data_IF_447957342601
#
_entry.id   IF_447957342601
#
_cell.length_a   1.000
_cell.length_b   1.000
_cell.length_c   1.000
_cell.angle_alpha   90.00
_cell.angle_beta   90.00
_cell.angle_gamma   90.00
#
_symmetry.space_group_name_H-M   'P 1'
#
loop_
_entity.id
_entity.type
_entity.pdbx_description
1 polymer ?
#
# COMPACT_ATOMS: atom_id res chain seq x y z
N UNK A 1 -13.90 1.74 19.43
CA UNK A 1 -14.01 1.03 18.38
C UNK A 1 -14.25 1.84 16.84
N UNK A 2 -13.17 1.42 15.97
CA UNK A 2 -13.15 2.60 14.99
C UNK A 2 -14.13 1.74 13.98
N UNK A 3 -14.96 3.06 13.63
CA UNK A 3 -16.23 2.81 12.45
C UNK A 3 -15.37 1.98 10.98
N UNK A 4 -15.69 0.71 10.76
CA UNK A 4 -15.60 -0.27 9.87
C UNK A 4 -15.88 0.21 8.76
N UNK A 5 -15.28 0.51 7.51
CA UNK A 5 -16.20 1.29 6.37
C UNK A 5 -16.11 -0.09 5.42
N UNK A 6 -17.47 0.21 4.85
CA UNK A 6 -17.66 -0.99 3.70
C UNK A 6 -17.40 -0.60 2.17
N UNK A 7 -17.03 -2.15 1.34
CA UNK A 7 -17.49 -1.45 -0.11
C UNK A 7 -18.56 -2.35 -0.52
N UNK A 8 -19.66 -1.48 -1.36
CA UNK A 8 -20.52 -1.61 -1.74
C UNK A 8 -20.62 -2.03 -3.53
N UNK A 9 -21.99 -2.97 -3.88
CA UNK A 9 -22.71 -2.51 -5.26
C UNK A 9 -23.96 -1.92 -4.85
N UNK A 10 -24.14 -1.01 -6.22
CA UNK A 10 -25.31 -0.52 -6.14
C UNK A 10 -26.06 -1.04 -7.54
N UNK A 11 -26.88 -1.90 -8.01
CA UNK A 11 -27.61 -1.32 -9.51
C UNK A 11 -29.07 -1.60 -9.65
N UNK A 12 -29.06 -1.80 -10.44
CA UNK A 12 -30.94 -1.92 -11.33
C UNK A 12 -31.03 -3.64 -11.21
N UNK A 13 -31.96 -4.21 -12.28
CA UNK A 13 -32.39 -5.74 -12.23
C UNK A 13 -30.66 -6.17 -13.08
N UNK A 14 -30.61 -5.49 -13.88
CA UNK A 14 -29.60 -6.15 -15.35
C UNK A 14 -28.00 -4.85 -15.74
N UNK A 15 -28.14 -3.73 -14.32
CA UNK A 15 -26.98 -2.80 -14.67
C UNK A 15 -27.11 -1.65 -14.63
N UNK A 16 -26.40 -0.90 -15.13
CA UNK A 16 -24.98 -1.18 -14.88
C UNK A 16 -24.20 -1.05 -13.41
N UNK A 17 -23.58 -1.47 -12.86
CA UNK A 17 -23.63 -1.37 -11.46
C UNK A 17 -22.56 -0.08 -11.21
N UNK A 18 -22.75 0.33 -9.85
CA UNK A 18 -21.81 1.37 -9.08
C UNK A 18 -21.34 0.96 -8.20
N UNK A 19 -19.93 0.81 -7.52
CA UNK A 19 -19.19 0.81 -6.85
C UNK A 19 -18.63 1.53 -6.01
N UNK A 20 -18.85 1.27 -5.11
CA UNK A 20 -18.23 2.66 -3.79
C UNK A 20 -17.60 1.73 -2.64
N UNK A 21 -17.55 3.04 -1.71
CA UNK A 21 -16.68 2.93 0.15
C UNK A 21 -17.96 3.41 0.17
N UNK A 22 -18.36 3.01 1.45
CA UNK A 22 -19.39 3.81 2.51
C UNK A 22 -19.15 3.66 3.92
N UNK A 23 -19.44 3.97 5.28
CA UNK A 23 -19.94 3.85 6.27
C UNK A 23 -21.30 3.39 6.13
N UNK A 24 -21.85 3.88 5.89
CA UNK A 24 -23.51 3.88 5.50
C UNK A 24 -24.20 3.74 4.37
N UNK A 25 -23.75 2.56 3.57
CA UNK A 25 -24.11 2.08 2.11
C UNK A 25 -25.83 2.66 2.04
N UNK A 26 -26.53 2.73 2.58
CA UNK A 26 -27.85 2.55 2.75
C UNK A 26 -28.14 4.14 2.62
N UNK A 27 -27.64 5.26 3.30
CA UNK A 27 -27.75 6.54 2.86
C UNK A 27 -27.18 7.17 1.65
N UNK A 28 -26.18 6.22 0.82
CA UNK A 28 -25.33 6.45 -0.05
C UNK A 28 -26.44 5.82 -1.27
N UNK A 29 -27.02 4.57 -1.16
CA UNK A 29 -28.00 4.17 -2.08
C UNK A 29 -29.55 5.38 -2.21
N UNK A 30 -30.00 5.59 -1.14
CA UNK A 30 -30.99 7.10 -1.30
C UNK A 30 -30.31 8.24 -2.00
N UNK A 31 -28.89 8.68 -1.51
CA UNK A 31 -28.52 9.23 -2.28
C UNK A 31 -28.75 9.92 -3.96
N UNK A 32 -28.19 8.29 -4.40
CA UNK A 32 -27.81 7.81 -5.69
C UNK A 32 -29.01 7.42 -6.87
N UNK A 33 -30.42 7.43 -5.37
CA UNK A 33 -31.70 6.48 -6.22
C UNK A 33 -31.79 8.48 -7.04
N UNK A 34 -31.77 9.10 -6.14
CA UNK A 34 -32.12 10.75 -6.54
C UNK A 34 -31.82 11.39 -7.92
N UNK A 35 -30.66 11.10 -8.58
CA UNK A 35 -30.71 10.61 -9.65
C UNK A 35 -30.47 9.91 -11.16
N UNK A 36 -31.49 9.04 -10.51
CA UNK A 36 -31.37 7.40 -11.07
C UNK A 36 -33.39 7.27 -11.41
N UNK A 37 -33.51 7.17 -12.57
CA UNK A 37 -35.04 7.26 -13.05
C UNK A 37 -35.65 5.54 -12.67
N UNK A 38 -34.57 4.87 -12.24
CA UNK A 38 -35.14 2.95 -12.14
C UNK A 38 -34.52 3.25 -10.86
N UNK A 39 -35.33 2.12 -10.34
CA UNK A 39 -34.89 1.36 -8.82
C UNK A 39 -33.72 0.97 -8.85
N UNK A 40 -32.95 1.62 -7.68
CA UNK A 40 -31.62 1.24 -7.63
C UNK A 40 -31.54 -0.06 -5.93
N UNK A 41 -31.31 -1.24 -6.22
CA UNK A 41 -30.61 -2.01 -4.50
C UNK A 41 -29.36 -1.89 -4.52
N UNK A 42 -29.52 -1.95 -2.89
CA UNK A 42 -27.69 -2.30 -2.61
C UNK A 42 -27.68 -3.93 -2.94
N UNK A 43 -27.05 -4.70 -3.90
CA UNK A 43 -26.96 -5.62 -3.91
C UNK A 43 -25.86 -6.27 -3.88
N UNK A 44 -24.89 -5.95 -2.95
CA UNK A 44 -23.55 -6.11 -2.04
C UNK A 44 -23.15 -5.36 -1.30
N UNK A 45 -22.26 -5.53 -0.21
CA UNK A 45 -22.30 -4.53 0.85
C UNK A 45 -21.17 -5.63 1.96
N UNK A 46 -19.84 -5.29 1.95
CA UNK A 46 -18.85 -5.79 2.84
C UNK A 46 -17.97 -5.65 3.55
N UNK A 47 -18.25 -5.32 5.37
CA UNK A 47 -17.51 -4.47 5.82
C UNK A 47 -15.96 -4.78 5.84
N UNK A 48 -15.06 -4.11 5.34
CA UNK A 48 -13.43 -4.13 5.56
C UNK A 48 -12.43 -3.19 6.09
N UNK A 49 -11.82 -3.81 6.35
CA UNK A 49 -10.73 -2.55 6.89
C UNK A 49 -9.90 -1.71 5.88
N UNK A 50 -9.57 -2.22 4.86
CA UNK A 50 -8.79 -1.11 3.94
C UNK A 50 -9.96 -1.21 2.61
N UNK A 51 -11.04 -0.21 3.08
CA UNK A 51 -12.08 -0.38 1.95
C UNK A 51 -11.78 0.50 0.50
N UNK A 52 -10.63 1.74 0.96
CA UNK A 52 -10.33 2.22 -0.48
C UNK A 52 -9.46 1.85 -1.21
N UNK A 53 -8.79 0.70 -0.81
CA UNK A 53 -7.13 0.00 -1.07
C UNK A 53 -8.23 -1.14 -2.03
N UNK A 54 -9.16 -1.79 -1.10
CA UNK A 54 -9.63 -3.09 -2.19
C UNK A 54 -10.68 -2.04 -3.07
N UNK A 55 -11.37 -1.20 -2.98
CA UNK A 55 -12.45 -0.19 -4.02
C UNK A 55 -11.08 0.21 -5.29
N UNK A 56 -10.15 0.85 -5.20
CA UNK A 56 -9.08 0.91 -5.86
C UNK A 56 -8.61 -0.09 -6.86
N UNK A 57 -8.54 -1.47 -6.40
CA UNK A 57 -8.11 -2.65 -6.91
C UNK A 57 -9.37 -3.17 -7.74
N UNK A 58 -10.32 -3.16 -7.39
CA UNK A 58 -11.68 -3.35 -7.80
C UNK A 58 -12.34 -2.85 -9.39
N UNK A 59 -11.47 -1.57 -9.15
CA UNK A 59 -11.75 -0.25 -10.03
C UNK A 59 -10.53 -0.36 -11.25
N UNK A 60 -9.88 -0.83 -10.68
CA UNK A 60 -8.39 -1.27 -11.88
C UNK A 60 -8.81 -2.47 -12.40
N UNK A 61 -9.04 -3.56 -12.02
CA UNK A 61 -9.48 -4.52 -12.40
C UNK A 61 -10.89 -5.25 -12.98
N UNK A 62 -11.22 -3.74 -13.26
CA UNK A 62 -13.05 -3.16 -14.11
C UNK A 62 -12.67 -2.52 -15.20
N UNK A 63 -11.46 -1.66 -14.90
CA UNK A 63 -11.27 -0.49 -16.12
C UNK A 63 -12.11 -0.53 -17.19
N UNK A 64 -11.62 -1.51 -18.40
CA UNK A 64 -11.93 -1.79 -19.27
C UNK A 64 -13.37 -2.13 -19.64
N UNK A 65 -14.12 -2.37 -18.33
CA UNK A 65 -15.61 -2.00 -18.50
C UNK A 65 -16.03 -0.94 -18.00
N UNK A 66 -15.62 0.41 -17.45
CA UNK A 66 -15.47 1.48 -16.87
C UNK A 66 -16.82 2.33 -17.56
N UNK A 67 -17.78 2.85 -17.46
CA UNK A 67 -18.91 3.68 -18.27
C UNK A 67 -18.49 4.95 -17.50
N UNK A 68 -18.73 5.24 -16.30
CA UNK A 68 -19.06 6.98 -15.96
C UNK A 68 -18.28 6.70 -14.37
N UNK A 69 -17.01 7.49 -13.98
CA UNK A 69 -16.71 7.71 -12.86
C UNK A 69 -16.75 6.35 -11.92
N UNK A 70 -17.49 6.03 -11.16
CA UNK A 70 -17.63 4.76 -10.28
C UNK A 70 -18.87 3.98 -10.60
N UNK A 71 -19.18 3.94 -12.15
CA UNK A 71 -20.27 3.34 -13.07
C UNK A 71 -19.40 2.48 -13.34
N UNK A 72 -19.94 1.00 -13.79
CA UNK A 72 -19.57 -0.20 -14.53
C UNK A 72 -20.11 -0.89 -15.19
N UNK A 73 -19.89 -1.28 -16.59
CA UNK A 73 -20.93 -2.36 -17.49
C UNK A 73 -20.54 -3.48 -17.30
N UNK A 74 -21.45 -4.08 -16.20
CA UNK A 74 -20.54 -5.57 -15.59
C UNK A 74 -22.19 -6.00 -14.60
N UNK A 75 -22.52 -7.27 -14.37
CA UNK A 75 -23.54 -7.62 -14.29
C UNK A 75 -23.12 -7.63 -12.30
N UNK A 76 -24.00 -7.48 -10.98
CA UNK A 76 -24.12 -7.34 -9.64
C UNK A 76 -22.86 -8.61 -9.26
N UNK A 77 -23.05 -9.60 -9.41
CA UNK A 77 -22.35 -10.78 -9.56
C UNK A 77 -20.77 -10.76 -9.41
N UNK A 78 -20.45 -10.17 -11.02
CA UNK A 78 -19.28 -9.75 -12.00
C UNK A 78 -18.38 -8.91 -10.76
N UNK A 79 -19.37 -7.94 -9.98
CA UNK A 79 -18.73 -7.11 -9.02
C UNK A 79 -18.39 -7.50 -8.21
N UNK A 80 -19.36 -8.37 -7.79
CA UNK A 80 -19.13 -9.44 -6.34
C UNK A 80 -17.80 -9.86 -6.32
N UNK A 81 -17.57 -11.12 -7.77
CA UNK A 81 -16.44 -11.41 -7.46
C UNK A 81 -15.59 -10.81 -7.60
N UNK A 82 -15.35 -9.42 -8.66
CA UNK A 82 -14.47 -9.11 -8.56
C UNK A 82 -13.92 -8.29 -6.61
N UNK A 83 -14.57 -7.79 -6.12
CA UNK A 83 -14.43 -7.45 -4.71
C UNK A 83 -14.01 -8.19 -3.58
N UNK A 84 -14.84 -9.92 -3.95
CA UNK A 84 -14.06 -11.17 -3.50
C UNK A 84 -12.37 -11.75 -3.45
N UNK A 85 -12.25 -11.13 -5.18
CA UNK A 85 -10.91 -11.73 -5.35
C UNK A 85 -9.82 -10.42 -4.98
N UNK A 86 -10.41 -9.08 -4.85
CA UNK A 86 -9.61 -8.24 -4.43
C UNK A 86 -9.57 -8.43 -2.73
N UNK A 87 -10.47 -8.68 -2.33
CA UNK A 87 -10.43 -8.61 -0.56
C UNK A 87 -9.44 -9.58 -0.30
N UNK A 88 -9.37 -11.46 -1.13
CA UNK A 88 -8.44 -12.47 -0.80
C UNK A 88 -7.30 -12.09 -1.33
N UNK A 89 -6.78 -11.55 -2.16
CA UNK A 89 -5.12 -10.80 -2.72
C UNK A 89 -5.00 -9.60 -2.28
N UNK A 90 -5.72 -9.09 -1.39
CA UNK A 90 -5.45 -7.84 -0.76
C UNK A 90 -5.52 -8.26 0.96
N UNK A 91 -6.12 -9.31 1.18
CA UNK A 91 -5.88 -10.08 2.27
C UNK A 91 -4.28 -10.04 3.02
N UNK A 92 -4.02 -9.16 4.04
CA UNK A 92 -2.47 -9.23 4.42
C UNK A 92 -2.27 -10.90 4.93
N UNK A 93 -1.35 -11.25 4.00
CA UNK A 93 -0.82 -12.63 3.37
C UNK A 93 -0.36 -12.82 4.75
N UNK A 94 -0.85 -13.47 6.01
CA UNK A 94 -0.30 -14.34 7.40
C UNK A 94 0.97 -14.65 6.78
N UNK A 95 1.53 -15.39 5.86
CA UNK A 95 2.64 -15.37 5.13
C UNK A 95 4.00 -14.22 5.34
N UNK A 96 3.40 -13.36 4.92
CA UNK A 96 4.12 -11.93 5.12
C UNK A 96 4.26 -11.81 6.26
N UNK A 97 3.15 -12.01 7.44
CA UNK A 97 4.10 -11.47 8.26
C UNK A 97 4.75 -12.37 9.01
N UNK A 98 5.79 -12.83 8.44
CA UNK A 98 7.29 -13.36 8.52
C UNK A 98 7.82 -12.25 9.55
N UNK A 99 7.72 -12.62 11.15
CA UNK A 99 8.43 -12.30 11.89
C UNK A 99 9.81 -11.11 11.48
N UNK A 100 9.57 -9.96 10.69
CA UNK A 100 11.16 -9.16 10.79
C UNK A 100 11.31 -8.61 12.01
N UNK A 101 11.61 -9.80 12.91
CA UNK A 101 11.65 -9.67 14.43
C UNK A 101 12.98 -8.73 14.61
N UNK A 102 12.83 -6.97 14.67
CA UNK A 102 13.20 -6.09 14.92
C UNK A 102 14.73 -6.31 13.65
N UNK A 103 14.64 -6.30 12.27
CA UNK A 103 15.97 -7.05 11.69
C UNK A 103 16.18 -6.19 10.61
N UNK A 104 15.74 -5.06 9.94
CA UNK A 104 16.51 -5.25 8.85
C UNK A 104 17.39 -3.67 8.75
N UNK A 105 16.56 -2.56 9.58
CA UNK A 105 17.33 -1.74 9.97
C UNK A 105 18.40 -1.27 11.18
N UNK A 106 17.92 -2.58 12.22
CA UNK A 106 18.65 -2.43 13.56
C UNK A 106 19.88 -3.49 12.76
N UNK A 107 19.52 -4.70 11.64
CA UNK A 107 20.97 -5.08 11.84
C UNK A 107 22.03 -4.53 11.13
N UNK A 108 21.04 -3.25 9.86
CA UNK A 108 22.48 -2.39 9.10
C UNK A 108 22.99 -1.96 10.16
N UNK A 109 22.51 -0.80 11.14
CA UNK A 109 23.02 -0.06 12.34
C UNK A 109 23.92 -0.96 13.10
N UNK A 110 23.72 -2.22 13.65
CA UNK A 110 24.85 -3.13 14.68
C UNK A 110 25.53 -3.08 13.34
N UNK A 111 25.44 -3.70 13.07
CA UNK A 111 26.66 -4.02 11.86
C UNK A 111 27.64 -3.05 11.19
N UNK A 112 27.07 -1.80 10.85
CA UNK A 112 27.82 -0.78 11.00
C UNK A 112 28.48 -0.46 12.65
N UNK A 113 27.97 -0.82 13.30
CA UNK A 113 28.78 -0.31 14.81
C UNK A 113 28.20 0.33 15.33
N UNK A 114 27.14 1.00 15.10
CA UNK A 114 26.32 2.36 15.63
C UNK A 114 24.98 1.80 16.87
N UNK A 115 25.20 2.69 17.51
CA UNK A 115 23.65 2.68 18.53
C UNK A 115 22.76 3.15 17.90
N UNK A 116 21.82 2.68 18.77
CA UNK A 116 20.01 3.32 18.58
C UNK A 116 20.36 5.02 18.53
N UNK A 117 21.43 5.65 19.68
CA UNK A 117 21.60 6.98 20.24
C UNK A 117 22.25 7.60 18.75
N UNK A 118 23.16 6.93 18.24
CA UNK A 118 24.23 7.69 17.59
C UNK A 118 23.27 7.55 16.29
N UNK A 119 22.59 6.49 15.98
CA UNK A 119 21.81 6.72 14.34
C UNK A 119 20.95 8.20 15.08
N UNK A 120 20.38 7.82 15.99
CA UNK A 120 18.87 8.82 16.12
C UNK A 120 19.66 10.46 16.15
N UNK A 121 21.20 10.70 16.39
CA UNK A 121 21.46 11.87 16.52
C UNK A 121 21.92 12.16 15.08
N UNK A 122 22.17 11.33 13.92
CA UNK A 122 22.24 11.27 12.58
C UNK A 122 21.21 11.53 12.15
N UNK A 123 20.66 11.47 12.49
CA UNK A 123 18.67 11.80 12.10
C UNK A 123 18.49 12.56 11.73
N UNK A 124 19.01 13.47 13.20
CA UNK A 124 18.49 14.50 13.88
C UNK A 124 17.20 14.24 14.72
N UNK A 125 16.77 12.97 15.21
CA UNK A 125 15.48 12.58 15.94
C UNK A 125 15.37 12.21 17.12
N UNK A 126 14.31 11.85 17.86
CA UNK A 126 14.24 11.67 19.24
C UNK A 126 14.54 9.60 19.08
N UNK A 127 15.32 9.15 20.28
CA UNK A 127 15.47 7.92 19.94
C UNK A 127 14.29 6.79 19.97
N UNK A 128 13.16 7.47 20.89
CA UNK A 128 11.84 6.74 21.34
C UNK A 128 10.97 6.92 20.17
N UNK A 129 11.32 7.84 18.27
CA UNK A 129 10.70 8.13 17.26
C UNK A 129 11.21 6.94 16.75
N UNK A 130 12.36 6.91 16.53
CA UNK A 130 13.67 6.02 15.81
C UNK A 130 13.07 4.37 16.35
N UNK A 131 13.00 3.93 17.77
CA UNK A 131 12.56 2.43 18.41
C UNK A 131 11.43 2.47 18.06
N UNK A 132 9.98 3.61 17.47
CA UNK A 132 9.09 3.22 17.15
C UNK A 132 9.00 2.81 15.69
N UNK A 133 9.63 3.52 14.63
CA UNK A 133 10.11 3.19 13.73
C UNK A 133 10.36 1.86 13.13
N UNK A 134 11.66 1.65 13.76
CA UNK A 134 11.79 0.40 13.91
C UNK A 134 10.99 -0.86 14.44
N UNK A 135 10.22 -0.68 15.00
CA UNK A 135 9.29 -1.61 15.68
C UNK A 135 7.93 -1.53 14.36
N UNK A 136 7.82 -0.76 13.63
CA UNK A 136 6.39 -0.63 12.60
C UNK A 136 7.16 -1.17 11.27
N UNK A 137 8.27 -1.32 11.22
CA UNK A 137 9.42 -1.70 9.94
C UNK A 137 9.45 -0.49 8.63
N UNK A 138 9.10 0.64 8.79
CA UNK A 138 8.38 1.75 7.97
C UNK A 138 10.19 2.56 7.77
N UNK A 139 10.45 2.66 6.92
CA UNK A 139 11.84 3.37 6.35
C UNK A 139 10.92 4.42 5.43
N UNK A 140 10.62 6.04 6.46
CA UNK A 140 10.74 6.87 5.75
C UNK A 140 11.23 7.49 4.89
N UNK A 141 10.36 8.53 4.07
CA UNK A 141 11.47 9.03 2.77
C UNK A 141 12.60 10.18 2.87
N UNK A 142 12.37 10.37 3.87
CA UNK A 142 13.17 11.25 4.79
C UNK A 142 15.12 10.33 4.77
N UNK A 143 14.70 9.20 5.00
CA UNK A 143 16.03 8.36 5.60
C UNK A 143 16.86 7.85 4.32
N UNK A 144 16.35 8.20 2.58
CA UNK A 144 17.32 7.77 1.64
C UNK A 144 18.00 8.59 2.03
N UNK A 145 18.57 9.75 2.42
CA UNK A 145 19.81 10.64 2.45
C UNK A 145 20.52 10.31 3.68
N UNK A 146 19.75 9.57 4.82
CA UNK A 146 20.45 9.56 6.13
C UNK A 146 21.30 8.13 5.58
N UNK A 147 20.58 6.89 4.82
CA UNK A 147 21.25 5.65 4.81
C UNK A 147 22.48 5.85 3.94
N UNK A 148 22.01 6.80 2.49
CA UNK A 148 23.05 7.39 1.68
C UNK A 148 24.51 7.77 2.54
N UNK A 149 24.20 8.38 3.21
CA UNK A 149 25.65 9.20 3.84
C UNK A 149 26.52 8.28 4.81
N UNK A 150 24.87 7.32 5.23
CA UNK A 150 25.91 6.39 6.06
C UNK A 150 26.59 5.59 5.44
N UNK A 151 26.41 5.59 4.11
CA UNK A 151 26.61 4.36 3.22
C UNK A 151 27.93 5.05 2.42
N UNK A 152 27.89 6.37 2.59
CA UNK A 152 29.19 6.95 1.51
C UNK A 152 30.78 6.70 2.45
N UNK A 153 29.68 7.03 3.90
CA UNK A 153 30.65 6.89 4.68
C UNK A 153 31.48 5.41 5.65
N UNK A 154 31.08 4.58 4.45
CA UNK A 154 31.73 3.04 5.08
C UNK A 154 32.53 2.81 3.97
N UNK A 155 33.78 1.91 4.79
CA UNK A 155 34.76 1.90 4.08
C UNK A 155 34.41 0.57 2.89
N UNK A 156 35.21 0.65 1.69
CA UNK A 156 34.66 -0.12 0.62
C UNK A 156 34.37 -1.78 0.15
N UNK A 157 35.27 -2.52 1.56
CA UNK A 157 35.04 -3.55 2.38
C UNK A 157 34.08 -3.72 2.50
N UNK A 158 33.31 -2.63 3.45
CA UNK A 158 31.53 -3.44 3.99
C UNK A 158 30.91 -2.78 3.10
N UNK A 159 30.89 -1.60 1.87
CA UNK A 159 30.16 -1.33 0.77
C UNK A 159 29.47 -2.64 0.13
N UNK A 160 30.47 -3.59 -0.49
CA UNK A 160 30.23 -4.32 -1.24
C UNK A 160 29.53 -5.86 -0.51
N UNK A 161 29.33 -5.45 0.40
CA UNK A 161 28.73 -6.67 1.74
C UNK A 161 27.14 -6.61 1.61
N UNK A 162 27.19 -4.92 1.78
CA UNK A 162 25.70 -4.40 1.76
C UNK A 162 25.01 -4.47 0.54
N UNK A 163 25.62 -4.32 -0.93
CA UNK A 163 25.32 -4.85 -1.99
C UNK A 163 24.26 -5.71 -2.36
N UNK A 164 25.33 -6.80 -2.14
CA UNK A 164 25.41 -8.51 -2.19
C UNK A 164 23.92 -8.87 -1.65
N UNK A 165 23.62 -8.33 -0.55
CA UNK A 165 22.32 -9.00 0.57
C UNK A 165 20.68 -8.21 0.33
N UNK A 166 20.62 -7.47 -0.61
CA UNK A 166 19.57 -6.41 -0.50
C UNK A 166 19.30 -5.11 -0.15
N UNK A 167 19.98 -4.07 -0.21
CA UNK A 167 19.62 -2.75 -0.55
C UNK A 167 19.47 -2.18 -1.56
N UNK A 168 18.53 -2.27 -2.30
CA UNK A 168 17.87 -1.66 -3.42
C UNK A 168 17.65 0.41 -3.05
N UNK A 169 18.06 1.00 -2.69
CA UNK A 169 18.19 1.90 -2.69
C UNK A 169 17.68 2.65 -4.01
N UNK A 170 16.02 2.80 -4.66
CA UNK A 170 16.00 3.38 -6.17
C UNK A 170 16.81 4.84 -6.14
N UNK A 171 18.07 4.77 -6.78
CA UNK A 171 19.20 6.55 -6.61
C UNK A 171 19.57 5.80 -8.07
N UNK A 172 19.49 6.50 -8.57
CA UNK A 172 20.73 6.49 -10.29
C UNK A 172 21.97 6.87 -9.72
N UNK A 173 22.75 6.21 -10.69
CA UNK A 173 24.11 6.61 -10.72
C UNK A 173 25.02 7.97 -10.16
N UNK A 174 24.31 8.80 -9.79
CA UNK A 174 24.61 10.36 -9.23
C UNK A 174 23.99 10.09 -7.81
N UNK A 175 23.73 9.35 -7.47
CA UNK A 175 23.03 8.97 -5.53
C UNK A 175 21.83 9.91 -5.16
N UNK A 176 21.21 10.16 -6.39
CA UNK A 176 19.20 10.86 -6.36
C UNK A 176 18.63 10.16 -6.34
N UNK A 177 17.46 10.54 -5.25
CA UNK A 177 16.26 9.55 -5.01
C UNK A 177 15.17 9.69 -6.08
N UNK A 178 14.87 8.69 -6.77
CA UNK A 178 14.13 8.35 -7.78
C UNK A 178 12.74 9.25 -6.99
N UNK A 179 12.31 10.28 -7.60
CA UNK A 179 11.15 10.66 -7.23
C UNK A 179 9.78 9.70 -8.28
N UNK A 180 9.11 9.14 -7.14
CA UNK A 180 7.64 9.15 -7.96
C UNK A 180 7.37 7.76 -8.86
N UNK A 181 7.34 6.65 -8.50
CA UNK A 181 7.67 5.36 -9.42
C UNK A 181 6.91 4.41 -7.99
N UNK A 182 5.50 3.60 -7.99
CA UNK A 182 5.38 2.31 -7.14
C UNK A 182 6.42 1.52 -7.63
N UNK A 183 7.10 0.32 -6.37
CA UNK A 183 8.57 -0.32 -6.81
C UNK A 183 8.11 -1.57 -7.63
N UNK A 184 6.61 -1.41 -8.02
CA UNK A 184 6.28 -3.29 -8.65
C UNK A 184 6.71 -3.52 -10.07
N UNK A 185 7.20 -2.33 -10.57
CA UNK A 185 7.67 -2.76 -12.02
C UNK A 185 9.01 -2.26 -12.62
N UNK A 186 9.72 -3.08 -12.33
CA UNK A 186 11.50 -2.73 -12.48
C UNK A 186 12.04 -4.45 -12.97
N UNK A 187 12.30 -4.26 -14.05
CA UNK A 187 12.77 -5.82 -14.99
C UNK A 187 14.41 -5.44 -15.03
N UNK A 188 14.78 -6.23 -13.75
CA UNK A 188 16.55 -6.38 -14.16
C UNK A 188 17.25 -6.68 -15.30
N UNK A 189 18.17 -5.86 -15.21
CA UNK A 189 19.11 -5.97 -16.50
C UNK A 189 20.45 -6.73 -15.70
N UNK A 190 20.69 -8.03 -16.27
CA UNK A 190 21.41 -8.81 -15.84
C UNK A 190 22.68 -8.39 -16.26
N UNK A 191 23.44 -8.93 -15.80
CA UNK A 191 24.86 -8.29 -16.16
C UNK A 191 25.55 -9.00 -17.60
#
# INVERSE_FOLDING_TARGET
>A
MGKKTSVYVIAGDTGPVKIGVSINPKNRLSSVQNGHPHKLALRHVVPVAEAYRIEGAVHAALADKRLNGEWFDVTADEARSAIDHAIETLKPNRVERRKSGGTDLWILISRLGLTMEMFADLCGMPVDKVKALCRDDVVPPPWAHAILKLYAMLPAEKKAKVFAERLNPAVNENGTALQGKPVSRFKWAKP
#
